data_IF_382375859434
#
_entry.id   IF_382375859434
#
_cell.length_a   1.000
_cell.length_b   1.000
_cell.length_c   1.000
_cell.angle_alpha   90.00
_cell.angle_beta   90.00
_cell.angle_gamma   90.00
#
_symmetry.space_group_name_H-M   'P 1'
#
loop_
_entity.id
_entity.type
_entity.pdbx_description
1 polymer ?
#
# COMPACT_ATOMS: atom_id res chain seq x y z
N UNK A 1 -25.13 5.20 -25.17
CA UNK A 1 -25.42 6.55 -25.15
C UNK A 1 -23.42 6.76 -25.87
N UNK A 2 -22.99 7.06 -24.90
CA UNK A 2 -21.59 7.32 -25.65
C UNK A 2 -20.47 6.71 -26.81
N UNK A 3 -20.83 5.46 -26.54
CA UNK A 3 -20.12 5.14 -27.89
C UNK A 3 -21.13 5.21 -29.09
N UNK A 4 -22.42 5.34 -29.02
CA UNK A 4 -23.06 5.45 -30.27
C UNK A 4 -22.48 7.10 -30.90
N UNK A 5 -22.31 7.95 -29.84
CA UNK A 5 -22.27 8.97 -30.91
C UNK A 5 -23.26 10.11 -31.23
N UNK A 6 -24.47 9.74 -31.62
CA UNK A 6 -25.29 10.43 -32.37
C UNK A 6 -25.74 11.18 -31.45
N UNK A 7 -25.94 12.27 -32.30
CA UNK A 7 -26.98 13.34 -31.57
C UNK A 7 -28.32 13.01 -30.68
N UNK A 8 -29.28 11.98 -30.91
CA UNK A 8 -29.83 11.56 -30.23
C UNK A 8 -29.04 10.77 -28.97
N UNK A 9 -28.02 10.43 -28.76
CA UNK A 9 -27.55 9.76 -27.96
C UNK A 9 -27.24 10.91 -26.85
N UNK A 10 -26.16 11.87 -27.72
CA UNK A 10 -26.10 13.25 -27.21
C UNK A 10 -27.13 13.84 -26.47
N UNK A 11 -28.03 14.22 -27.03
CA UNK A 11 -29.40 14.78 -26.14
C UNK A 11 -29.39 14.20 -25.10
N UNK A 12 -30.43 12.96 -24.88
CA UNK A 12 -30.47 11.54 -24.20
C UNK A 12 -29.01 12.13 -22.82
N UNK A 13 -28.03 11.94 -23.29
CA UNK A 13 -27.27 12.27 -22.14
C UNK A 13 -27.27 13.13 -21.09
N UNK A 14 -27.08 14.71 -21.92
CA UNK A 14 -27.29 16.41 -21.43
C UNK A 14 -28.44 16.11 -21.04
N UNK A 15 -29.73 15.02 -20.87
CA UNK A 15 -30.55 14.98 -20.04
C UNK A 15 -30.77 14.65 -18.51
N UNK A 16 -29.53 13.27 -18.21
CA UNK A 16 -28.89 12.69 -16.98
C UNK A 16 -27.77 13.72 -16.38
N UNK A 17 -27.51 14.51 -16.81
CA UNK A 17 -25.59 15.34 -16.68
C UNK A 17 -26.09 16.76 -16.23
N UNK A 18 -26.08 16.97 -14.96
CA UNK A 18 -26.28 18.15 -14.26
C UNK A 18 -25.08 18.95 -14.87
N UNK A 19 -23.72 19.28 -15.73
CA UNK A 19 -23.01 20.01 -16.10
C UNK A 19 -22.40 19.40 -17.21
N UNK A 20 -23.05 20.22 -18.32
CA UNK A 20 -22.80 19.84 -20.16
C UNK A 20 -21.30 19.97 -19.97
N UNK A 21 -20.48 20.53 -19.47
CA UNK A 21 -19.24 20.18 -19.20
C UNK A 21 -18.25 19.03 -19.61
N UNK A 22 -18.82 18.14 -18.93
CA UNK A 22 -18.56 16.59 -19.16
C UNK A 22 -18.74 15.81 -20.49
N UNK A 23 -19.77 16.45 -21.40
CA UNK A 23 -20.40 15.21 -22.20
C UNK A 23 -19.22 15.44 -23.26
N UNK A 24 -18.26 15.95 -23.45
CA UNK A 24 -17.11 16.19 -24.48
C UNK A 24 -16.78 14.62 -24.15
N UNK A 25 -15.84 14.50 -22.71
CA UNK A 25 -15.31 13.23 -22.59
C UNK A 25 -15.97 12.18 -22.27
N UNK A 26 -17.52 12.29 -22.01
CA UNK A 26 -18.63 11.10 -22.45
C UNK A 26 -18.11 10.40 -24.12
N UNK A 27 -17.96 11.32 -24.76
CA UNK A 27 -18.47 10.91 -26.35
C UNK A 27 -17.08 10.90 -26.95
N UNK A 28 -16.16 11.42 -26.51
CA UNK A 28 -14.34 11.40 -26.56
C UNK A 28 -13.76 10.49 -25.74
N UNK A 29 -13.10 10.78 -24.67
CA UNK A 29 -12.23 9.71 -24.18
C UNK A 29 -12.63 8.38 -23.90
N UNK A 30 -14.13 8.52 -23.38
CA UNK A 30 -14.66 7.01 -22.42
C UNK A 30 -15.15 6.11 -23.12
N UNK A 31 -15.31 7.13 -24.87
CA UNK A 31 -16.00 5.73 -25.94
C UNK A 31 -15.30 5.73 -26.33
N UNK A 32 -13.81 5.95 -26.52
CA UNK A 32 -12.51 5.49 -26.73
C UNK A 32 -12.13 4.31 -26.03
N UNK A 33 -12.02 4.57 -24.84
CA UNK A 33 -11.37 3.45 -23.72
C UNK A 33 -12.38 2.54 -23.65
N UNK A 34 -13.60 2.46 -23.96
CA UNK A 34 -14.74 0.86 -23.67
C UNK A 34 -15.30 1.28 -25.36
N UNK A 35 -14.50 1.38 -26.36
CA UNK A 35 -14.98 1.00 -28.06
C UNK A 35 -15.19 -0.22 -28.04
N UNK A 36 -13.99 -1.12 -27.51
CA UNK A 36 -13.62 -2.84 -27.53
C UNK A 36 -14.56 -3.65 -26.02
N UNK A 37 -15.31 -2.75 -25.23
CA UNK A 37 -16.00 -3.09 -24.24
C UNK A 37 -17.12 -3.41 -24.23
N UNK A 38 -17.74 -4.56 -23.86
CA UNK A 38 -19.16 -5.04 -24.22
C UNK A 38 -19.77 -5.44 -22.94
N UNK A 39 -19.83 -3.40 -22.14
CA UNK A 39 -20.70 -3.75 -21.08
C UNK A 39 -19.69 -3.33 -19.88
N UNK A 40 -19.88 -3.58 -18.57
CA UNK A 40 -19.06 -3.49 -17.25
C UNK A 40 -18.20 -2.59 -17.15
N UNK A 41 -18.58 -0.78 -17.26
CA UNK A 41 -18.08 0.03 -17.41
C UNK A 41 -17.56 0.39 -16.41
N UNK A 42 -18.26 0.45 -15.14
CA UNK A 42 -18.19 0.86 -13.55
C UNK A 42 -17.62 -0.41 -12.93
N UNK A 43 -16.46 -0.01 -11.67
CA UNK A 43 -16.28 -1.43 -10.53
C UNK A 43 -17.03 -0.67 -9.42
N UNK A 44 -17.27 -1.40 -8.32
CA UNK A 44 -17.67 -1.28 -7.28
C UNK A 44 -16.97 -1.99 -6.31
N UNK A 45 -16.15 -1.03 -5.01
CA UNK A 45 -15.37 -2.10 -4.31
C UNK A 45 -15.61 -1.64 -2.77
N UNK A 46 -15.98 -2.51 -1.90
CA UNK A 46 -16.61 -2.44 -0.58
C UNK A 46 -15.54 -1.85 0.21
N UNK A 47 -15.91 -0.47 0.88
CA UNK A 47 -14.58 0.27 1.71
C UNK A 47 -15.34 0.51 2.95
N UNK A 48 -15.60 -0.60 3.82
CA UNK A 48 -15.80 -1.22 4.88
C UNK A 48 -16.92 -0.20 5.45
N UNK A 49 -17.11 0.33 6.33
CA UNK A 49 -18.12 0.81 7.35
C UNK A 49 -17.80 2.55 7.63
N UNK A 50 -18.71 3.57 6.85
CA UNK A 50 -18.50 5.21 7.61
C UNK A 50 -18.62 5.03 9.48
N UNK A 51 -17.17 5.64 10.12
CA UNK A 51 -17.00 5.63 11.17
C UNK A 51 -18.24 6.81 11.34
N UNK A 52 -18.81 6.71 12.94
CA UNK A 52 -19.70 7.30 13.10
C UNK A 52 -21.23 6.29 13.21
N UNK A 53 -21.69 6.77 12.21
CA UNK A 53 -23.01 5.98 11.72
C UNK A 53 -23.26 3.91 11.35
N UNK A 54 -21.92 3.75 10.98
CA UNK A 54 -21.35 2.61 10.76
C UNK A 54 -22.36 1.97 9.64
N UNK A 55 -22.65 2.92 8.28
CA UNK A 55 -23.18 2.88 6.92
C UNK A 55 -22.13 1.98 6.29
N UNK A 56 -22.18 1.03 5.47
CA UNK A 56 -21.66 -0.11 4.66
C UNK A 56 -21.34 1.35 3.69
N UNK A 57 -19.99 1.38 3.33
CA UNK A 57 -19.29 2.45 2.01
C UNK A 57 -18.90 1.48 1.08
N UNK A 58 -18.71 2.10 -0.32
CA UNK A 58 -18.23 1.24 -1.34
C UNK A 58 -17.31 2.71 -2.26
N UNK A 59 -16.17 1.92 -2.99
CA UNK A 59 -15.56 3.00 -3.92
C UNK A 59 -16.36 2.66 -5.52
N UNK A 60 -16.36 3.43 -5.96
CA UNK A 60 -17.21 3.78 -7.26
C UNK A 60 -16.31 4.40 -8.33
N UNK A 61 -15.77 3.14 -9.19
CA UNK A 61 -14.40 3.57 -10.05
C UNK A 61 -15.21 2.93 -11.81
N UNK A 62 -14.74 3.75 -13.12
CA UNK A 62 -13.98 3.28 -14.02
C UNK A 62 -13.00 2.61 -14.45
N UNK A 63 -13.56 1.56 -15.31
CA UNK A 63 -12.52 0.47 -15.80
C UNK A 63 -11.72 0.91 -16.12
N UNK A 64 -10.55 0.35 -16.13
CA UNK A 64 -9.49 1.05 -17.38
C UNK A 64 -9.26 2.57 -17.47
N UNK A 65 -9.11 3.09 -16.05
CA UNK A 65 -9.19 4.52 -16.13
C UNK A 65 -7.05 4.53 -15.20
N UNK A 66 -6.70 5.64 -14.92
CA UNK A 66 -5.21 5.48 -15.11
C UNK A 66 -4.87 5.69 -13.50
N UNK A 67 -6.21 5.71 -12.45
CA UNK A 67 -5.47 5.30 -11.17
C UNK A 67 -6.82 4.34 -10.95
N UNK A 68 -6.65 2.98 -11.54
CA UNK A 68 -7.84 1.72 -11.36
C UNK A 68 -7.12 1.26 -10.33
N UNK A 69 -8.44 0.89 -9.44
CA UNK A 69 -7.78 0.62 -8.13
C UNK A 69 -7.39 -1.09 -7.99
N UNK A 70 -7.95 -1.88 -8.92
CA UNK A 70 -7.80 -2.94 -9.66
C UNK A 70 -6.45 -3.35 -9.85
N UNK A 71 -6.34 -2.43 -10.65
CA UNK A 71 -4.83 -2.58 -11.46
C UNK A 71 -3.70 -2.32 -10.86
N UNK A 72 -3.54 -1.43 -9.43
CA UNK A 72 -2.76 -1.03 -8.52
C UNK A 72 -2.59 -2.44 -7.56
N UNK A 73 -3.56 -3.03 -7.64
CA UNK A 73 -3.65 -3.69 -6.09
C UNK A 73 -3.09 -5.16 -6.63
N UNK A 74 -3.43 -4.91 -8.04
CA UNK A 74 -3.07 -6.36 -8.81
C UNK A 74 -1.31 -6.71 -9.16
N UNK A 75 -0.65 -5.45 -9.45
CA UNK A 75 -0.02 -4.96 -9.44
C UNK A 75 1.03 -5.01 -8.21
N UNK A 76 0.45 -4.83 -7.13
CA UNK A 76 1.28 -5.46 -6.12
C UNK A 76 1.19 -6.66 -5.71
N UNK A 77 0.23 -7.43 -5.91
CA UNK A 77 -0.20 -8.44 -5.50
C UNK A 77 1.64 -9.27 -6.52
N UNK A 78 1.42 -9.40 -7.46
CA UNK A 78 2.40 -9.76 -8.69
C UNK A 78 3.48 -9.91 -7.20
N UNK A 79 4.24 -8.23 -7.66
CA UNK A 79 5.36 -7.68 -6.58
C UNK A 79 5.51 -8.59 -5.86
N UNK A 80 4.17 -8.82 -4.35
CA UNK A 80 4.53 -9.48 -3.24
C UNK A 80 4.69 -10.99 -3.06
N UNK A 81 3.91 -11.54 -4.39
CA UNK A 81 4.16 -13.17 -4.53
C UNK A 81 5.59 -13.67 -5.30
N UNK A 82 6.33 -12.38 -6.24
CA UNK A 82 7.23 -12.48 -6.61
C UNK A 82 8.65 -12.69 -5.77
N UNK A 83 8.53 -11.62 -4.68
CA UNK A 83 9.63 -11.55 -3.60
C UNK A 83 9.20 -12.37 -2.67
N UNK A 84 8.03 -13.36 -2.33
CA UNK A 84 8.16 -14.13 -1.77
C UNK A 84 8.62 -15.32 -1.83
N UNK A 85 8.73 -15.85 -3.40
CA UNK A 85 8.79 -16.41 -3.95
C UNK A 85 10.91 -16.53 -4.37
N UNK A 86 11.38 -15.33 -4.49
CA UNK A 86 12.42 -15.65 -4.34
C UNK A 86 12.67 -15.21 -2.78
N UNK A 87 12.51 -14.75 -2.03
CA UNK A 87 12.92 -15.31 -0.06
C UNK A 87 12.96 -16.80 -0.17
N UNK A 88 11.99 -17.31 -0.36
CA UNK A 88 11.94 -18.81 -0.43
C UNK A 88 13.04 -19.75 -0.97
N UNK A 89 13.60 -19.27 -2.15
CA UNK A 89 14.35 -20.03 -3.03
C UNK A 89 15.85 -19.24 -2.13
N UNK A 90 16.13 -18.24 -2.06
CA UNK A 90 17.26 -17.52 -2.08
C UNK A 90 17.48 -17.34 -0.35
N UNK A 91 16.62 -17.08 0.06
CA UNK A 91 16.64 -16.44 1.63
C UNK A 91 17.01 -14.60 1.37
N UNK A 92 17.05 -14.00 2.68
CA UNK A 92 16.65 -12.42 2.53
C UNK A 92 18.28 -11.74 1.92
N UNK A 93 18.93 -12.40 1.77
CA UNK A 93 20.61 -11.41 1.64
C UNK A 93 20.64 -11.76 0.28
N UNK A 94 20.34 -12.89 -0.89
CA UNK A 94 20.32 -12.81 -2.13
C UNK A 94 19.27 -12.55 -2.64
N UNK A 95 17.92 -12.17 -1.83
CA UNK A 95 17.13 -10.62 -2.02
C UNK A 95 17.75 -9.96 -2.28
N UNK A 96 17.87 -9.48 -1.36
CA UNK A 96 18.85 -8.05 -0.95
C UNK A 96 19.81 -7.85 -2.13
N UNK A 97 20.92 -8.61 -2.90
CA UNK A 97 21.67 -8.23 -3.40
C UNK A 97 21.15 -8.31 -5.03
N UNK A 98 20.09 -9.48 -5.75
CA UNK A 98 19.86 -9.70 -6.67
C UNK A 98 18.22 -9.14 -6.99
N UNK A 99 17.72 -8.73 -6.54
CA UNK A 99 16.56 -8.29 -6.25
C UNK A 99 15.51 -9.51 -6.99
N UNK A 100 14.38 -8.67 -7.27
CA UNK A 100 13.78 -9.77 -8.33
C UNK A 100 13.56 -9.55 -9.37
N UNK A 101 14.01 -10.33 -10.56
CA UNK A 101 14.67 -10.57 -11.74
C UNK A 101 13.31 -11.27 -12.89
N UNK A 102 12.90 -11.23 -13.80
CA UNK A 102 12.12 -11.37 -15.01
C UNK A 102 10.81 -10.98 -14.75
N UNK A 103 10.41 -10.46 -13.66
CA UNK A 103 9.17 -9.73 -13.89
C UNK A 103 8.01 -9.33 -15.21
N UNK A 104 8.84 -9.23 -16.03
CA UNK A 104 8.07 -9.13 -17.27
C UNK A 104 7.74 -10.75 -17.91
N UNK A 105 8.38 -11.10 -18.15
CA UNK A 105 8.19 -12.43 -18.65
C UNK A 105 7.38 -13.36 -17.83
N UNK A 106 7.49 -13.48 -16.68
CA UNK A 106 6.48 -14.23 -15.59
C UNK A 106 4.71 -13.07 -16.38
N UNK A 107 5.07 -11.75 -16.25
CA UNK A 107 3.53 -11.09 -16.73
C UNK A 107 3.15 -11.46 -18.31
N UNK A 108 4.17 -11.98 -18.74
CA UNK A 108 3.73 -12.33 -20.14
C UNK A 108 3.26 -13.49 -20.35
N UNK A 109 4.13 -14.70 -19.78
CA UNK A 109 3.15 -15.99 -19.80
C UNK A 109 2.00 -16.06 -18.76
N UNK A 110 1.97 -15.52 -17.93
CA UNK A 110 0.78 -15.83 -16.87
C UNK A 110 -0.38 -14.69 -17.44
N UNK A 111 -0.29 -13.94 -19.17
CA UNK A 111 -1.34 -13.65 -19.61
C UNK A 111 -1.91 -14.60 -20.64
N UNK A 112 -1.08 -15.06 -20.80
CA UNK A 112 -1.30 -16.45 -22.12
C UNK A 112 -1.85 -17.74 -21.37
N UNK A 113 -1.72 -17.95 -20.08
CA UNK A 113 -2.31 -19.43 -19.30
C UNK A 113 -3.93 -19.57 -19.71
N UNK A 114 -4.34 -20.63 -19.69
CA UNK A 114 -5.45 -21.11 -19.73
C UNK A 114 -6.33 -21.01 -18.10
N UNK A 115 -7.09 -21.23 -17.72
CA UNK A 115 -7.70 -21.21 -16.25
C UNK A 115 -6.91 -22.13 -15.38
N UNK A 116 -7.19 -23.56 -16.18
CA UNK A 116 -6.47 -24.86 -15.23
C UNK A 116 -4.81 -24.74 -15.15
N UNK A 117 -4.05 -24.51 -15.89
CA UNK A 117 -2.67 -24.23 -16.18
C UNK A 117 -2.12 -23.94 -15.17
N UNK A 118 -0.95 -24.84 -14.69
CA UNK A 118 -0.20 -24.23 -13.48
C UNK A 118 0.70 -23.20 -14.08
N UNK A 119 1.09 -22.06 -12.93
CA UNK A 119 2.12 -21.43 -13.43
C UNK A 119 3.12 -20.80 -12.05
N UNK A 120 3.23 -19.52 -12.73
CA UNK A 120 4.21 -18.66 -11.33
C UNK A 120 2.98 -18.26 -9.95
N UNK A 121 2.16 -17.23 -10.53
CA UNK A 121 1.08 -16.63 -10.01
C UNK A 121 0.26 -17.64 -8.93
N UNK A 122 -0.51 -17.37 -8.13
CA UNK A 122 -1.30 -18.09 -7.33
C UNK A 122 -2.72 -17.43 -8.54
N UNK A 123 -3.07 -18.82 -8.77
CA UNK A 123 -4.96 -18.61 -9.35
C UNK A 123 -5.29 -17.40 -9.96
N UNK A 124 -5.79 -16.86 -8.27
CA UNK A 124 -6.41 -15.71 -8.08
C UNK A 124 -5.65 -14.00 -8.50
N UNK A 125 -4.55 -14.45 -8.79
CA UNK A 125 -3.52 -12.85 -8.82
C UNK A 125 -3.65 -13.02 -10.34
N UNK A 126 -2.84 -14.54 -11.39
CA UNK A 126 -3.27 -14.05 -12.15
C UNK A 126 -4.96 -13.76 -13.06
N UNK A 127 -6.02 -14.47 -12.38
CA UNK A 127 -7.17 -14.51 -12.97
C UNK A 127 -7.25 -13.13 -12.93
N UNK A 128 -6.66 -12.03 -11.85
CA UNK A 128 -6.64 -10.84 -12.07
C UNK A 128 -5.79 -10.03 -12.95
N UNK A 129 -4.94 -10.35 -13.02
CA UNK A 129 -4.20 -10.10 -13.94
C UNK A 129 -4.47 -9.98 -14.95
N UNK A 130 -4.88 -10.82 -15.87
CA UNK A 130 -5.72 -11.55 -17.25
C UNK A 130 -6.90 -10.19 -17.34
N UNK A 131 -7.86 -10.30 -16.51
CA UNK A 131 -8.67 -9.60 -16.30
C UNK A 131 -8.43 -8.17 -16.64
N UNK A 132 -7.87 -7.31 -16.13
CA UNK A 132 -7.04 -6.21 -15.57
C UNK A 132 -6.77 -5.98 -16.96
N UNK A 133 -5.47 -6.80 -17.80
CA UNK A 133 -4.61 -6.23 -19.22
C UNK A 133 -5.95 -6.29 -20.85
N UNK A 134 -7.13 -7.53 -20.46
CA UNK A 134 -8.28 -7.63 -21.15
C UNK A 134 -7.97 -6.79 -22.29
N UNK A 135 -8.67 -5.76 -21.68
CA UNK A 135 -9.01 -4.33 -22.71
C UNK A 135 -8.05 -3.10 -22.87
N UNK A 136 -7.27 -3.20 -22.23
CA UNK A 136 -6.46 -1.72 -22.30
C UNK A 136 -5.80 -2.41 -23.09
N UNK A 137 -4.46 -1.21 -24.03
CA UNK A 137 -3.88 -0.85 -24.34
C UNK A 137 -2.53 -2.55 -24.05
N UNK A 138 -1.54 -2.31 -25.20
CA UNK A 138 0.18 -3.43 -24.43
C UNK A 138 0.76 -1.99 -23.76
N UNK A 139 0.69 -0.77 -24.10
CA UNK A 139 1.19 -0.13 -22.76
C UNK A 139 1.10 -0.17 -21.56
N UNK A 140 -0.59 -1.10 -21.43
CA UNK A 140 -0.49 -1.28 -20.10
C UNK A 140 -0.23 -2.37 -19.20
N UNK A 141 0.90 -3.06 -20.19
CA UNK A 141 1.71 -4.34 -19.65
C UNK A 141 2.78 -4.13 -18.65
N UNK A 142 3.70 -2.86 -19.32
CA UNK A 142 5.09 -2.08 -19.24
C UNK A 142 4.30 -1.35 -18.14
N UNK A 143 3.44 -0.69 -17.85
CA UNK A 143 2.90 -0.01 -16.82
C UNK A 143 2.20 -1.41 -15.40
N UNK A 144 2.36 -1.94 -15.61
CA UNK A 144 1.34 -2.92 -14.78
C UNK A 144 3.00 -3.40 -14.09
N UNK A 145 4.11 -3.87 -14.95
CA UNK A 145 5.43 -4.31 -14.80
C UNK A 145 5.99 -3.11 -14.19
N UNK A 146 6.03 -1.95 -14.27
CA UNK A 146 6.59 -1.34 -13.58
C UNK A 146 6.47 -1.14 -12.66
N UNK A 147 5.24 -0.80 -11.84
CA UNK A 147 4.51 -0.96 -10.85
C UNK A 147 5.03 -2.14 -10.01
N UNK A 148 4.31 -3.28 -10.60
CA UNK A 148 5.30 -4.55 -9.91
C UNK A 148 6.48 -4.62 -9.15
N UNK A 149 7.39 -3.79 -10.09
CA UNK A 149 8.63 -4.12 -9.60
C UNK A 149 8.86 -2.72 -8.96
N UNK A 150 8.31 -1.57 -8.91
CA UNK A 150 8.30 -0.43 -7.70
C UNK A 150 8.25 -0.79 -6.25
N UNK A 151 6.73 -1.87 -6.63
CA UNK A 151 6.41 -2.34 -5.02
C UNK A 151 7.43 -3.63 -4.57
N UNK A 152 8.05 -4.19 -5.67
CA UNK A 152 9.05 -5.38 -4.67
C UNK A 152 10.47 -4.83 -4.72
N UNK A 153 10.75 -3.37 -4.99
CA UNK A 153 11.63 -2.51 -4.60
C UNK A 153 11.65 -2.08 -3.40
N UNK A 154 10.27 -1.51 -3.09
CA UNK A 154 9.60 -1.25 -1.74
C UNK A 154 9.65 -2.13 -0.67
N UNK A 155 9.35 -3.25 -0.91
CA UNK A 155 9.29 -4.50 -0.14
C UNK A 155 10.60 -4.86 0.09
N UNK A 156 12.21 -4.56 -0.46
CA UNK A 156 13.17 -4.69 -0.03
C UNK A 156 13.90 -3.83 0.58
N UNK A 157 13.47 -2.50 0.20
CA UNK A 157 14.22 -1.44 0.55
C UNK A 157 14.07 -0.85 2.07
N UNK A 158 12.22 -0.82 2.34
CA UNK A 158 11.60 -0.58 3.68
C UNK A 158 12.34 -1.47 4.88
N UNK A 159 12.87 -2.75 5.28
CA UNK A 159 13.30 -3.06 6.03
C UNK A 159 14.54 -2.71 6.33
N UNK A 160 15.56 -2.49 5.10
CA UNK A 160 17.06 -1.96 4.76
C UNK A 160 16.97 -0.64 5.79
N UNK A 161 15.91 0.29 5.52
CA UNK A 161 16.04 1.84 5.56
C UNK A 161 15.92 1.74 6.60
N UNK A 162 15.18 1.38 7.93
CA UNK A 162 14.24 1.12 9.00
C UNK A 162 15.24 0.64 10.11
N UNK A 163 15.88 -0.51 9.02
CA UNK A 163 17.67 -1.05 9.82
C UNK A 163 18.52 -0.14 9.88
N UNK A 164 18.92 0.89 9.20
CA UNK A 164 19.48 2.13 9.54
C UNK A 164 19.65 2.75 10.05
N UNK A 165 18.02 3.53 10.01
CA UNK A 165 17.42 4.26 10.91
C UNK A 165 17.51 3.76 12.48
N UNK A 166 17.14 3.00 12.99
CA UNK A 166 17.32 1.86 13.85
C UNK A 166 18.93 1.99 14.42
N UNK A 167 19.72 2.15 13.84
CA UNK A 167 21.76 1.79 14.35
C UNK A 167 21.82 3.41 14.52
N UNK A 168 21.19 4.13 13.62
CA UNK A 168 21.64 5.62 13.91
C UNK A 168 21.01 6.40 15.16
N UNK A 169 19.49 5.60 15.69
CA UNK A 169 18.99 6.20 16.79
C UNK A 169 19.94 5.55 17.89
N UNK A 170 20.13 4.58 18.00
CA UNK A 170 21.30 3.80 19.16
C UNK A 170 22.69 4.73 18.72
N UNK A 171 22.84 4.80 17.90
CA UNK A 171 24.24 5.43 18.20
C UNK A 171 24.21 6.85 18.65
N UNK A 172 22.91 7.89 18.34
CA UNK A 172 22.77 9.03 18.85
C UNK A 172 22.63 8.66 20.39
N UNK A 173 21.88 7.60 20.87
CA UNK A 173 21.35 7.30 22.20
C UNK A 173 22.79 7.13 22.86
N UNK A 174 23.46 6.38 22.33
CA UNK A 174 24.76 6.01 22.80
C UNK A 174 26.08 7.59 22.77
N UNK A 175 26.12 7.82 22.29
CA UNK A 175 26.54 9.09 22.31
C UNK A 175 25.91 10.51 23.13
N UNK A 176 24.64 10.61 23.25
CA UNK A 176 24.41 11.59 24.54
C UNK A 176 23.94 10.25 25.87
N UNK A 177 24.82 9.58 26.12
CA UNK A 177 24.76 8.78 26.95
C UNK A 177 26.18 9.23 28.13
N UNK A 178 25.55 10.01 29.37
CA UNK A 178 26.20 11.03 29.89
C UNK A 178 26.58 9.60 31.24
N UNK A 179 26.66 8.40 31.19
CA UNK A 179 26.74 7.69 32.01
C UNK A 179 28.17 7.73 32.28
N UNK A 180 28.86 7.72 33.34
CA UNK A 180 30.73 7.95 33.57
C UNK A 180 31.14 6.97 33.35
N UNK A 181 30.62 6.15 33.76
CA UNK A 181 31.13 4.44 33.43
C UNK A 181 30.51 3.30 33.16
N UNK A 182 30.72 2.73 32.06
CA UNK A 182 30.37 1.83 31.43
C UNK A 182 29.85 0.39 31.88
N UNK A 183 30.32 -0.15 33.33
CA UNK A 183 29.83 -0.86 34.53
C UNK A 183 28.23 -0.49 34.67
N UNK A 184 28.27 1.05 35.07
CA UNK A 184 26.49 1.38 35.13
C UNK A 184 25.72 1.31 34.08
N UNK A 185 26.03 1.24 32.97
CA UNK A 185 24.97 1.10 31.79
C UNK A 185 23.87 0.00 32.22
N UNK A 186 24.46 -1.23 32.94
CA UNK A 186 23.58 -2.45 33.61
C UNK A 186 22.45 -1.80 34.35
N UNK A 187 22.61 -0.92 35.21
CA UNK A 187 22.11 -0.68 36.29
C UNK A 187 20.20 0.05 35.86
N UNK A 188 19.57 -0.90 36.40
CA UNK A 188 18.25 -0.28 35.61
C UNK A 188 17.58 0.72 37.20
N UNK A 189 17.77 1.88 36.70
CA UNK A 189 17.63 2.76 38.02
C UNK A 189 16.00 2.55 38.02
N UNK A 190 15.78 3.10 39.27
CA UNK A 190 13.52 3.49 39.66
C UNK A 190 13.56 4.94 39.02
N UNK A 191 12.42 5.29 39.10
CA UNK A 191 11.87 6.90 38.72
C UNK A 191 12.77 7.72 39.90
N UNK A 192 12.96 8.93 39.75
CA UNK A 192 13.55 9.48 40.74
C UNK A 192 15.38 9.36 40.92
N UNK A 193 15.73 7.90 40.66
CA UNK A 193 17.08 7.87 40.95
C UNK A 193 18.19 8.30 39.51
N UNK A 194 19.38 8.69 39.80
CA UNK A 194 20.02 8.68 39.06
C UNK A 194 21.38 8.48 39.45
N UNK A 195 22.87 8.25 38.19
CA UNK A 195 23.91 7.70 38.75
C UNK A 195 24.82 9.19 39.54
N UNK A 196 25.42 8.58 40.42
CA UNK A 196 26.51 9.56 40.57
C UNK A 196 27.07 10.81 39.84
N UNK A 197 26.95 11.36 39.71
CA UNK A 197 27.94 11.96 38.79
C UNK A 197 27.55 12.60 37.55
N UNK A 198 25.78 11.94 37.47
CA UNK A 198 24.78 12.05 36.24
C UNK A 198 24.10 13.44 36.22
N UNK A 199 24.03 14.38 34.79
CA UNK A 199 23.64 15.64 34.84
C UNK A 199 22.16 15.08 33.84
N UNK A 200 21.21 14.56 34.49
CA UNK A 200 20.06 14.34 33.64
C UNK A 200 18.73 15.14 33.81
N UNK A 201 17.62 15.64 32.90
CA UNK A 201 17.02 16.85 33.45
C UNK A 201 15.81 16.35 34.11
N UNK A 202 14.84 17.08 34.81
CA UNK A 202 14.08 17.05 35.91
C UNK A 202 13.02 15.99 35.32
N UNK A 203 12.89 16.60 34.01
CA UNK A 203 12.09 15.95 33.49
C UNK A 203 12.14 14.15 32.92
N UNK A 204 13.19 13.92 32.58
CA UNK A 204 13.85 12.55 32.44
C UNK A 204 13.94 11.62 33.73
N UNK A 205 14.04 12.73 35.23
CA UNK A 205 14.42 11.80 36.24
C UNK A 205 12.84 11.77 36.91
N UNK A 206 11.95 12.53 36.31
CA UNK A 206 10.31 11.88 36.70
C UNK A 206 9.68 11.04 35.63
N UNK A 207 10.19 11.01 34.84
CA UNK A 207 9.98 10.01 33.62
C UNK A 207 9.57 8.31 34.44
N UNK A 208 9.57 8.01 35.60
CA UNK A 208 9.43 6.51 35.85
C UNK A 208 7.46 6.11 36.09
N UNK A 209 7.06 5.99 37.25
CA UNK A 209 5.98 5.40 37.25
C UNK A 209 4.96 6.25 37.01
N UNK A 210 4.80 7.76 37.40
CA UNK A 210 4.42 9.04 37.08
C UNK A 210 3.96 9.04 35.59
N UNK A 211 5.17 9.17 34.55
CA UNK A 211 5.56 9.29 33.31
C UNK A 211 5.20 8.50 32.46
N UNK A 212 5.14 7.14 32.84
CA UNK A 212 4.50 5.63 32.29
C UNK A 212 3.26 6.35 31.00
N UNK A 213 3.45 6.52 29.61
CA UNK A 213 2.59 6.38 29.10
C UNK A 213 2.17 4.49 29.54
N UNK A 214 0.60 4.25 29.79
CA UNK A 214 0.65 3.11 29.99
C UNK A 214 0.53 2.40 28.59
N UNK A 215 2.00 0.79 27.95
CA UNK A 215 2.10 0.92 26.87
C UNK A 215 1.05 -0.42 27.01
N UNK A 216 -0.14 -0.50 27.26
CA UNK A 216 -1.45 -0.85 26.91
C UNK A 216 -2.13 -0.33 26.88
N UNK A 217 -3.31 0.21 26.25
CA UNK A 217 -5.04 0.41 26.73
C UNK A 217 -5.31 -0.84 27.57
N UNK A 218 -5.94 -0.89 28.40
CA UNK A 218 -6.60 -1.46 28.74
C UNK A 218 -7.16 -2.65 27.76
N UNK A 219 -7.66 -4.13 27.67
CA UNK A 219 -8.48 -4.72 26.49
C UNK A 219 -9.92 -4.69 26.71
N UNK A 220 -10.14 -3.76 27.01
CA UNK A 220 -11.69 -3.39 26.77
C UNK A 220 -11.87 -1.98 26.30
N UNK A 221 -10.79 -1.32 26.16
CA UNK A 221 -10.65 -0.08 25.29
C UNK A 221 -9.96 -0.50 24.14
N UNK A 222 -9.48 -1.74 24.09
CA UNK A 222 -8.67 -2.98 22.46
C UNK A 222 -10.17 -3.34 21.94
N UNK A 223 -11.27 -3.64 22.59
CA UNK A 223 -12.76 -3.39 21.19
C UNK A 223 -12.44 -2.48 20.14
N UNK A 224 -11.72 -2.80 19.40
CA UNK A 224 -11.40 -2.72 18.00
C UNK A 224 -12.49 -2.10 17.25
N UNK A 225 -13.17 -0.76 17.31
CA UNK A 225 -14.08 -0.06 16.61
C UNK A 225 -13.47 -0.60 15.21
N UNK A 226 -13.69 -1.74 14.34
CA UNK A 226 -12.85 -1.37 13.05
C UNK A 226 -13.29 -0.64 12.53
N UNK A 227 -12.19 -0.22 11.63
CA UNK A 227 -12.18 1.48 10.73
C UNK A 227 -11.23 2.72 10.96
N UNK A 228 -10.60 2.68 11.87
CA UNK A 228 -10.02 3.59 12.54
C UNK A 228 -8.46 3.28 11.78
N UNK A 229 -8.19 3.70 10.73
CA UNK A 229 -6.61 3.44 10.47
C UNK A 229 -6.01 4.75 10.98
N UNK A 230 -4.81 4.31 11.95
CA UNK A 230 -3.82 5.58 12.43
C UNK A 230 -2.58 5.44 11.71
N UNK A 231 -2.42 5.49 10.70
CA UNK A 231 -0.89 5.92 9.98
C UNK A 231 -0.36 6.84 10.76
N UNK A 232 0.98 7.01 11.28
CA UNK A 232 1.30 7.89 12.04
C UNK A 232 1.80 9.09 11.21
N UNK A 233 1.04 10.18 11.31
CA UNK A 233 1.35 10.88 10.32
C UNK A 233 1.33 12.26 11.23
N UNK A 234 1.13 12.33 12.47
CA UNK A 234 0.81 13.28 13.36
C UNK A 234 2.05 13.16 14.30
N UNK A 235 3.51 13.37 13.50
CA UNK A 235 4.02 13.64 14.48
C UNK A 235 5.46 14.39 13.16
N UNK A 236 5.05 15.23 12.60
CA UNK A 236 5.73 15.84 11.87
C UNK A 236 4.54 17.68 11.93
N UNK A 237 4.39 17.63 12.85
CA UNK A 237 3.76 18.76 12.68
C UNK A 237 4.49 19.87 14.36
#
# INVERSE_FOLDING_TARGET
MGKQGDLPAWRRANAFVLKPAVLPKVFGTFAERYANRPGGYTRIHKFGNRPGDNAPHAILELVDNPRDLKFEMTARAVGWELVGKRLGKGGPRALAKTGVEGVEDVVVEERSLEPNERGELRQWTRWNLQKVLKFRKNDALVELVAKAKDHADTLIAKPLSMADVAKQEKEQEEQGDETPLPSLKFLRLKAGQTVPGGSRSALHISQGALGKEPSSRPRWFERRKLGIDKTSIWSQL
#
